data_IF_041292002139
#
_entry.id   IF_041292002139
#
_cell.length_a   1.000
_cell.length_b   1.000
_cell.length_c   1.000
_cell.angle_alpha   90.00
_cell.angle_beta   90.00
_cell.angle_gamma   90.00
#
_symmetry.space_group_name_H-M   'P 1'
#
loop_
_entity.id
_entity.type
_entity.pdbx_description
1 polymer ?
#
# COMPACT_ATOMS: atom_id res chain seq x y z
N UNK A 1 11.33 8.03 -14.27
CA UNK A 1 9.94 7.80 -13.16
C UNK A 1 10.60 9.36 -12.28
N UNK A 2 10.26 10.03 -11.67
CA UNK A 2 10.66 10.55 -9.97
C UNK A 2 9.45 10.46 -9.41
N UNK A 3 9.91 9.77 -7.90
CA UNK A 3 9.02 9.92 -6.74
C UNK A 3 9.94 10.74 -5.55
N UNK A 4 8.59 11.69 -4.77
CA UNK A 4 9.01 12.17 -3.81
C UNK A 4 8.75 11.58 -2.54
N UNK A 5 9.51 11.49 -1.58
CA UNK A 5 9.37 11.01 -0.18
C UNK A 5 10.24 12.37 0.87
N UNK A 6 8.81 12.17 2.06
CA UNK A 6 9.66 13.06 3.33
C UNK A 6 10.88 12.69 3.48
N UNK A 7 12.13 13.62 3.86
CA UNK A 7 13.76 13.01 3.47
C UNK A 7 13.55 12.94 4.67
N UNK A 8 14.68 11.77 5.33
CA UNK A 8 14.74 11.15 6.27
C UNK A 8 14.72 10.06 7.52
N UNK A 9 13.11 9.54 6.46
CA UNK A 9 12.66 8.61 6.74
C UNK A 9 13.04 7.46 6.22
N UNK A 10 12.16 6.08 6.97
CA UNK A 10 12.09 5.16 6.07
C UNK A 10 10.81 5.07 4.96
N UNK A 11 11.18 4.86 3.50
CA UNK A 11 9.92 4.89 2.50
C UNK A 11 9.43 3.37 2.39
N UNK A 12 8.09 3.21 1.42
CA UNK A 12 7.78 2.00 0.92
C UNK A 12 6.72 2.47 -0.48
N UNK A 13 6.79 2.37 -1.48
CA UNK A 13 6.52 2.49 -2.49
C UNK A 13 6.44 0.96 -3.65
N UNK A 14 5.75 1.57 -4.24
CA UNK A 14 5.60 0.37 -5.64
C UNK A 14 5.47 0.79 -7.22
N UNK A 15 6.34 0.37 -7.97
CA UNK A 15 5.81 0.74 -9.86
C UNK A 15 5.15 -0.96 -10.11
N UNK A 16 4.72 -0.53 -11.03
CA UNK A 16 4.59 -1.52 -12.14
C UNK A 16 5.35 -2.59 -12.46
N UNK A 17 5.24 -3.95 -12.28
CA UNK A 17 6.27 -4.68 -12.84
C UNK A 17 5.85 -5.33 -14.12
N UNK A 18 6.93 -4.69 -15.18
CA UNK A 18 6.78 -4.52 -16.77
C UNK A 18 6.81 -6.50 -17.17
N UNK A 19 7.56 -7.13 -16.65
CA UNK A 19 8.01 -8.37 -16.69
C UNK A 19 8.38 -8.99 -15.35
N UNK A 20 8.53 -10.38 -15.48
CA UNK A 20 9.56 -10.76 -14.10
C UNK A 20 10.24 -9.90 -13.62
N UNK A 21 11.01 -9.63 -12.79
CA UNK A 21 12.15 -9.09 -12.31
C UNK A 21 13.55 -10.25 -11.93
N UNK A 22 14.07 -9.67 -12.59
CA UNK A 22 15.88 -10.32 -12.65
C UNK A 22 16.48 -9.53 -11.10
N UNK A 23 16.80 -8.64 -11.51
CA UNK A 23 17.50 -8.00 -10.38
C UNK A 23 16.82 -6.30 -10.03
N UNK A 24 17.04 -6.24 -8.84
CA UNK A 24 16.89 -4.53 -8.64
C UNK A 24 18.22 -4.23 -7.97
N UNK A 25 18.77 -2.53 -8.55
CA UNK A 25 19.77 -2.35 -7.83
C UNK A 25 19.17 -0.60 -6.94
N UNK A 26 19.95 -0.05 -5.82
CA UNK A 26 19.96 1.13 -5.63
C UNK A 26 21.13 1.58 -5.36
N UNK A 27 21.57 2.56 -6.40
CA UNK A 27 22.85 3.74 -6.44
C UNK A 27 23.85 2.95 -6.58
N UNK A 28 23.29 1.86 -7.65
CA UNK A 28 24.32 1.23 -8.62
C UNK A 28 25.02 -0.25 -7.88
N UNK A 29 23.87 -0.49 -6.45
CA UNK A 29 24.27 -1.76 -5.62
C UNK A 29 23.24 -2.80 -5.78
N UNK A 30 23.10 -3.97 -6.02
CA UNK A 30 22.04 -4.88 -6.00
C UNK A 30 21.26 -4.95 -4.48
N UNK A 31 20.21 -4.82 -4.60
CA UNK A 31 19.34 -5.33 -2.93
C UNK A 31 18.25 -6.48 -2.99
N UNK A 32 18.38 -7.13 -1.81
CA UNK A 32 17.85 -8.17 -1.44
C UNK A 32 16.38 -8.45 -2.13
N UNK A 33 16.07 -9.10 -2.44
CA UNK A 33 14.58 -9.64 -2.80
C UNK A 33 14.37 -10.20 -1.02
N UNK A 34 12.80 -9.83 -0.90
CA UNK A 34 12.33 -10.49 0.65
C UNK A 34 12.16 -11.95 0.51
N UNK A 35 12.34 -12.46 1.55
CA UNK A 35 12.39 -13.97 1.25
C UNK A 35 11.13 -14.46 1.09
N UNK A 36 10.71 -15.67 0.65
CA UNK A 36 9.84 -16.63 0.43
C UNK A 36 8.47 -16.59 2.07
N UNK A 37 7.76 -16.08 1.84
CA UNK A 37 6.84 -15.82 3.00
C UNK A 37 6.73 -14.89 3.65
N UNK A 38 7.77 -13.94 3.60
CA UNK A 38 8.27 -12.66 4.08
C UNK A 38 7.98 -11.48 3.24
N UNK A 39 7.67 -10.04 4.27
CA UNK A 39 7.53 -9.12 3.44
C UNK A 39 8.90 -7.97 3.44
N UNK A 40 9.29 -7.36 2.77
CA UNK A 40 10.47 -6.36 3.00
C UNK A 40 10.44 -5.52 4.80
N UNK A 41 10.99 -5.60 5.06
CA UNK A 41 11.26 -4.73 6.37
C UNK A 41 11.71 -3.32 6.29
N UNK A 42 10.60 -2.03 6.19
CA UNK A 42 10.70 -0.85 6.10
C UNK A 42 12.30 -0.21 6.18
N UNK A 43 12.81 -0.40 7.01
CA UNK A 43 14.44 -0.20 7.21
C UNK A 43 15.47 -0.42 6.85
N UNK A 44 15.24 -1.41 5.78
CA UNK A 44 15.98 -1.97 4.98
C UNK A 44 15.87 -1.35 3.40
N UNK A 45 16.66 -1.40 2.27
CA UNK A 45 16.80 -2.13 1.49
C UNK A 45 16.04 -2.79 0.87
N UNK A 46 15.08 -3.50 0.48
CA UNK A 46 14.38 -4.53 -0.49
C UNK A 46 13.60 -4.46 -1.14
N UNK A 47 13.21 -5.12 -2.12
CA UNK A 47 12.35 -6.02 -3.07
C UNK A 47 11.47 -6.80 -3.12
N UNK A 48 9.93 -6.68 -3.76
CA UNK A 48 9.32 -8.01 -3.46
C UNK A 48 8.22 -7.87 -4.71
N UNK A 49 7.99 -8.97 -5.76
CA UNK A 49 6.68 -9.11 -6.63
C UNK A 49 6.05 -9.51 -5.82
N UNK A 50 4.65 -8.23 -5.97
CA UNK A 50 3.38 -8.74 -5.41
C UNK A 50 2.27 -8.91 -6.96
N UNK A 51 1.58 -9.83 -6.38
CA UNK A 51 0.61 -10.19 -8.00
C UNK A 51 -0.71 -9.37 -7.44
N UNK A 52 -1.20 -8.97 -8.29
CA UNK A 52 -2.11 -7.84 -8.38
C UNK A 52 -3.43 -8.30 -7.56
N UNK A 53 -3.68 -9.56 -7.38
CA UNK A 53 -4.40 -10.23 -6.51
C UNK A 53 -4.43 -10.20 -4.77
N UNK A 54 -3.20 -9.51 -4.60
CA UNK A 54 -2.54 -9.44 -3.37
C UNK A 54 -2.36 -8.22 -2.79
N UNK A 55 -2.45 -7.19 -3.38
CA UNK A 55 -2.32 -5.78 -2.96
C UNK A 55 -3.96 -5.20 -2.89
N UNK A 56 -4.36 -4.23 -2.59
CA UNK A 56 -5.19 -2.97 -3.05
C UNK A 56 -4.25 -1.39 -2.81
N UNK A 57 -4.40 -0.88 -3.64
CA UNK A 57 -4.29 0.77 -3.50
C UNK A 57 -5.42 1.61 -3.76
N UNK A 58 -5.70 2.82 -2.54
CA UNK A 58 -6.14 3.53 -2.60
C UNK A 58 -5.51 4.89 -2.41
N UNK A 59 -6.02 5.53 -4.06
CA UNK A 59 -5.72 7.01 -4.20
C UNK A 59 -6.54 7.84 -4.24
N UNK A 60 -6.67 9.46 -3.71
CA UNK A 60 -7.18 10.17 -4.45
C UNK A 60 -8.00 11.37 -3.10
N UNK A 61 -8.64 12.08 -3.54
CA UNK A 61 -9.16 12.97 -2.53
C UNK A 61 -10.44 12.24 -1.44
N UNK A 62 -10.52 12.21 -0.32
CA UNK A 62 -11.82 12.07 0.55
C UNK A 62 -13.03 12.98 0.50
N UNK A 63 -13.77 12.74 -0.49
CA UNK A 63 -14.78 13.77 -0.33
C UNK A 63 -16.04 13.23 0.61
N UNK A 64 -16.56 12.06 1.41
CA UNK A 64 -17.41 11.97 2.10
C UNK A 64 -16.69 12.16 3.56
N UNK A 65 -17.68 11.60 4.06
CA UNK A 65 -17.09 11.73 5.62
C UNK A 65 -16.13 10.35 6.15
N UNK A 66 -16.34 9.35 4.90
CA UNK A 66 -15.54 8.15 5.29
C UNK A 66 -15.77 7.72 3.87
N UNK A 67 -14.54 6.26 3.98
CA UNK A 67 -14.47 5.17 3.06
C UNK A 67 -14.05 3.95 3.48
N UNK A 68 -14.37 3.14 3.52
CA UNK A 68 -13.61 1.68 4.16
C UNK A 68 -13.60 0.48 3.16
N UNK A 69 -12.71 -0.40 3.19
CA UNK A 69 -12.66 -1.50 2.48
C UNK A 69 -12.68 -2.64 3.65
N UNK A 70 -13.32 -3.49 3.39
CA UNK A 70 -13.42 -4.87 4.33
C UNK A 70 -12.65 -5.92 2.81
N UNK A 71 -11.69 -7.10 3.64
CA UNK A 71 -10.97 -7.42 3.42
C UNK A 71 -11.20 -9.41 3.97
N UNK A 72 -12.25 -10.33 3.15
CA UNK A 72 -12.47 -11.30 4.08
C UNK A 72 -10.91 -12.11 4.32
N UNK A 73 -10.59 -12.78 4.92
CA UNK A 73 -9.56 -14.02 4.86
C UNK A 73 -9.76 -14.85 3.88
N UNK A 74 -8.60 -15.55 3.70
CA UNK A 74 -9.26 -16.74 2.38
C UNK A 74 -10.26 -17.76 3.24
N UNK A 75 -10.52 -18.66 2.25
CA UNK A 75 -11.79 -19.48 3.06
C UNK A 75 -11.42 -20.30 3.99
N UNK A 76 -10.02 -21.35 3.71
CA UNK A 76 -9.17 -22.18 4.49
C UNK A 76 -8.57 -21.44 5.84
N UNK A 77 -8.45 -20.33 6.57
CA UNK A 77 -8.09 -19.24 7.36
C UNK A 77 -8.99 -18.97 8.20
N UNK A 78 -10.57 -18.94 7.67
CA UNK A 78 -11.49 -18.06 8.92
C UNK A 78 -10.81 -16.86 9.30
N UNK A 79 -11.94 -16.73 10.54
CA UNK A 79 -11.51 -15.32 11.27
C UNK A 79 -12.26 -13.93 10.71
N UNK A 80 -12.31 -12.85 11.42
CA UNK A 80 -12.47 -11.75 10.93
C UNK A 80 -11.83 -10.93 9.59
N UNK A 81 -12.55 -10.30 9.09
CA UNK A 81 -12.18 -9.35 7.81
C UNK A 81 -11.95 -8.33 8.36
N UNK A 82 -9.93 -7.96 7.94
CA UNK A 82 -9.65 -7.08 7.65
C UNK A 82 -10.36 -5.48 7.36
N UNK A 83 -10.31 -4.50 8.15
CA UNK A 83 -11.26 -3.47 8.09
C UNK A 83 -10.62 -2.22 7.61
N UNK A 84 -10.43 -1.76 6.80
CA UNK A 84 -9.36 -0.30 6.48
C UNK A 84 -10.58 0.42 5.99
N UNK A 85 -10.38 2.00 6.90
CA UNK A 85 -10.96 2.44 7.30
C UNK A 85 -9.89 4.07 6.87
N UNK A 86 -10.96 4.66 6.37
CA UNK A 86 -10.62 6.20 5.81
C UNK A 86 -11.31 7.29 6.35
N UNK A 87 -11.03 8.11 6.78
CA UNK A 87 -11.85 8.90 7.80
C UNK A 87 -11.80 10.24 7.93
N UNK A 88 -13.00 11.49 7.80
CA UNK A 88 -12.09 12.82 8.50
C UNK A 88 -11.93 13.06 9.95
N UNK A 89 -11.33 13.83 10.17
CA UNK A 89 -10.94 13.60 11.40
C UNK A 89 -12.25 14.26 11.93
N UNK A 90 -13.42 15.06 12.12
CA UNK A 90 -14.26 14.98 12.74
C UNK A 90 -15.64 13.86 12.50
N UNK A 91 -15.18 13.13 11.93
CA UNK A 91 -15.94 12.06 11.61
C UNK A 91 -16.16 10.69 12.31
N UNK A 92 -17.41 10.58 12.83
CA UNK A 92 -17.02 9.03 13.58
C UNK A 92 -16.41 7.95 12.87
N UNK A 93 -15.62 7.11 13.27
CA UNK A 93 -15.43 5.70 12.88
C UNK A 93 -16.90 4.78 12.39
N UNK A 94 -16.76 4.21 10.95
CA UNK A 94 -18.05 3.63 11.40
C UNK A 94 -17.98 2.27 12.11
N UNK A 95 -19.45 1.31 12.78
CA UNK A 95 -19.48 0.64 13.57
C UNK A 95 -19.65 -0.48 12.23
N UNK A 96 -19.12 -1.54 12.85
CA UNK A 96 -19.06 -2.91 11.30
C UNK A 96 -19.80 -3.99 12.05
N UNK A 97 -20.38 -4.98 11.68
CA UNK A 97 -21.21 -6.03 12.42
C UNK A 97 -20.45 -7.28 13.00
N UNK A 98 -20.95 -7.37 14.19
CA UNK A 98 -20.23 -8.61 14.91
C UNK A 98 -18.82 -7.71 15.94
N UNK A 99 -19.61 -6.44 16.44
CA UNK A 99 -18.49 -5.58 17.01
C UNK A 99 -16.99 -5.94 16.41
N UNK A 100 -16.60 -6.31 15.24
CA UNK A 100 -15.24 -6.23 13.67
C UNK A 100 -14.94 -5.17 14.13
N UNK A 101 -13.74 -4.47 15.38
CA UNK A 101 -13.17 -3.49 15.11
C UNK A 101 -12.41 -3.56 13.69
N UNK A 102 -12.04 -1.91 13.46
CA UNK A 102 -11.00 -1.70 12.47
C UNK A 102 -9.61 -2.22 12.77
N UNK A 103 -9.30 -2.48 11.13
CA UNK A 103 -7.44 -3.38 11.78
C UNK A 103 -6.47 -1.97 11.20
N UNK A 104 -7.36 -1.04 10.65
CA UNK A 104 -6.76 0.40 9.87
C UNK A 104 -7.88 1.71 10.17
N UNK A 105 -6.78 2.39 10.54
CA UNK A 105 -7.91 4.07 10.65
C UNK A 105 -6.88 4.99 9.81
N UNK A 106 -7.31 5.51 9.10
CA UNK A 106 -6.20 6.98 8.40
C UNK A 106 -7.43 7.87 8.53
N UNK A 107 -6.95 8.79 9.43
CA UNK A 107 -7.54 10.03 9.77
C UNK A 107 -6.86 11.01 8.46
N UNK A 108 -7.75 11.36 7.75
CA UNK A 108 -7.60 12.32 6.31
C UNK A 108 -8.18 13.62 5.97
N UNK A 109 -7.68 15.08 6.50
CA UNK A 109 -8.05 16.29 6.46
C UNK A 109 -8.32 16.28 4.91
N UNK A 110 -9.47 17.23 4.81
CA UNK A 110 -10.05 17.62 3.57
C UNK A 110 -9.28 18.10 2.62
N UNK A 111 -8.12 18.91 2.84
CA UNK A 111 -6.90 19.18 1.39
C UNK A 111 -5.87 18.05 1.18
N UNK A 112 -6.06 17.03 2.16
CA UNK A 112 -5.06 15.63 1.68
C UNK A 112 -5.39 14.84 0.77
N UNK A 113 -4.53 14.03 -0.09
CA UNK A 113 -4.54 12.97 -0.75
C UNK A 113 -4.33 12.09 -0.08
N UNK A 114 -4.95 10.81 -0.12
CA UNK A 114 -4.89 9.75 0.38
C UNK A 114 -3.91 9.18 -1.13
N UNK A 115 -2.85 8.13 -0.36
CA UNK A 115 -1.76 7.47 -0.61
C UNK A 115 -1.75 6.30 -0.06
N UNK A 116 -2.55 5.31 -0.17
CA UNK A 116 -2.57 3.47 0.95
C UNK A 116 -2.65 2.59 0.32
N UNK A 117 -1.79 1.80 0.42
CA UNK A 117 -1.06 0.44 -0.22
C UNK A 117 -1.26 -0.50 0.85
N UNK A 118 -1.79 -1.46 0.63
CA UNK A 118 -2.00 -2.31 1.34
C UNK A 118 -1.81 -3.96 0.62
N UNK A 119 -0.62 -4.71 1.02
CA UNK A 119 0.15 -6.10 0.18
C UNK A 119 -0.40 -7.07 1.63
N UNK A 120 -0.48 -8.37 0.84
CA UNK A 120 -1.19 -9.31 1.76
C UNK A 120 0.00 -10.49 1.28
N UNK A 121 0.23 -11.29 2.15
CA UNK A 121 1.63 -12.17 2.07
C UNK A 121 0.83 -13.16 1.03
N UNK A 122 -0.44 -14.11 1.39
CA UNK A 122 -1.48 -14.74 0.82
C UNK A 122 -2.74 -13.81 -0.47
N UNK A 123 -2.95 -14.18 -1.31
CA UNK A 123 -4.28 -14.20 -1.62
C UNK A 123 -5.24 -14.10 -1.03
N UNK A 124 -5.56 -12.90 -0.18
CA UNK A 124 -7.08 -12.72 0.55
C UNK A 124 -8.50 -13.31 -0.09
N UNK A 125 -9.59 -13.33 0.92
CA UNK A 125 -10.58 -13.79 0.37
C UNK A 125 -11.72 -12.60 -0.42
N UNK A 126 -12.79 -12.33 -0.58
CA UNK A 126 -13.51 -11.18 -0.66
C UNK A 126 -13.40 -10.05 -0.59
N UNK A 127 -13.17 -9.05 -1.30
CA UNK A 127 -13.07 -7.72 -0.78
C UNK A 127 -14.49 -6.64 -1.22
N UNK A 128 -14.59 -6.03 -0.20
CA UNK A 128 -16.24 -5.25 -0.36
C UNK A 128 -15.39 -3.76 -0.06
N UNK A 129 -16.02 -2.85 -0.34
CA UNK A 129 -15.68 -1.17 -0.53
C UNK A 129 -17.20 -0.28 0.26
N UNK A 130 -17.55 0.42 0.91
CA UNK A 130 -18.21 1.02 1.00
C UNK A 130 -17.74 2.97 1.02
N UNK A 131 -18.90 4.06 0.87
CA UNK A 131 -18.26 5.28 0.42
C UNK A 131 -17.86 5.43 -0.90
N UNK A 132 -17.34 6.90 -0.58
CA UNK A 132 -16.98 7.67 -1.97
C UNK A 132 -15.46 6.53 -2.49
N UNK A 133 -15.27 5.55 -2.96
CA UNK A 133 -14.78 4.76 -3.64
C UNK A 133 -15.38 3.91 -5.22
N UNK A 134 -14.31 4.38 -6.44
CA UNK A 134 -14.34 3.86 -7.11
C UNK A 134 -13.72 3.17 -7.89
N UNK A 135 -14.04 1.70 -8.65
CA UNK A 135 -13.09 0.75 -8.99
C UNK A 135 -13.37 0.53 -10.20
N UNK A 136 -14.10 1.18 -11.02
CA UNK A 136 -14.54 1.13 -12.34
C UNK A 136 -13.98 2.03 -13.36
N UNK A 137 -13.57 3.39 -12.76
CA UNK A 137 -13.71 4.32 -14.07
C UNK A 137 -12.58 5.52 -12.93
N UNK A 138 -11.82 6.13 -13.26
CA UNK A 138 -10.70 6.93 -12.45
C UNK A 138 -11.69 7.97 -12.38
N UNK A 139 -12.63 8.22 -11.60
CA UNK A 139 -13.22 9.53 -10.98
C UNK A 139 -12.58 10.25 -10.38
N UNK A 140 -11.96 11.31 -10.60
CA UNK A 140 -10.95 12.54 -9.74
C UNK A 140 -12.25 12.62 -8.61
N UNK A 141 -13.37 12.69 -8.37
CA UNK A 141 -14.19 13.31 -7.33
C UNK A 141 -14.47 12.13 -5.80
N UNK A 142 -13.63 10.97 -6.55
CA UNK A 142 -13.70 9.71 -5.54
C UNK A 142 -12.41 9.20 -5.64
N UNK A 143 -12.38 8.45 -4.22
CA UNK A 143 -11.24 7.52 -3.85
C UNK A 143 -11.05 6.22 -5.34
N UNK A 144 -9.99 6.46 -5.71
CA UNK A 144 -9.38 5.63 -6.93
C UNK A 144 -9.01 4.08 -6.14
N UNK A 145 -9.82 3.04 -6.35
CA UNK A 145 -9.38 1.39 -6.13
C UNK A 145 -8.45 0.97 -7.06
N UNK A 146 -6.87 0.52 -6.68
CA UNK A 146 -6.24 -0.29 -7.36
C UNK A 146 -5.99 -1.50 -7.26
N UNK A 147 -5.32 -2.83 -7.54
CA UNK A 147 -5.00 -3.92 -6.91
C UNK A 147 -6.41 -5.30 -7.42
N UNK A 148 -6.42 -5.43 -6.19
CA UNK A 148 -7.61 -6.62 -6.00
C UNK A 148 -8.80 -6.15 -6.48
N UNK A 149 -9.61 -6.61 -7.01
CA UNK A 149 -11.15 -6.13 -8.03
C UNK A 149 -11.36 -4.88 -7.96
N UNK A 150 -9.84 -4.13 -8.35
CA UNK A 150 -9.85 -2.15 -9.46
C UNK A 150 -9.67 -2.24 -10.55
N UNK A 151 -9.24 -0.85 -10.64
CA UNK A 151 -9.58 -0.25 -12.12
C UNK A 151 -8.53 -0.63 -12.56
N UNK A 152 -6.74 -1.03 -12.11
CA UNK A 152 -5.49 -1.53 -12.63
C UNK A 152 -4.96 -2.44 -12.07
N UNK A 153 -5.19 -3.73 -12.68
CA UNK A 153 -4.58 -5.36 -12.19
C UNK A 153 -3.64 -5.33 -12.79
N UNK A 154 -2.68 -5.06 -12.51
CA UNK A 154 -1.43 -5.29 -12.96
C UNK A 154 -0.55 -5.71 -11.91
N UNK A 155 1.01 -6.74 -11.63
CA UNK A 155 1.60 -7.14 -10.87
C UNK A 155 2.39 -5.75 -10.48
N UNK A 156 2.93 -5.69 -9.24
CA UNK A 156 3.67 -4.85 -8.56
C UNK A 156 5.12 -5.26 -8.45
N UNK A 157 6.00 -4.19 -8.13
CA UNK A 157 7.32 -4.50 -7.43
C UNK A 157 7.12 -3.56 -6.62
N UNK A 158 7.44 -3.91 -5.54
CA UNK A 158 7.00 -3.30 -3.91
C UNK A 158 8.65 -3.11 -3.71
N UNK A 159 8.94 -1.82 -3.29
CA UNK A 159 10.27 -1.24 -2.49
C UNK A 159 9.74 -0.86 -1.04
N UNK A 160 11.19 -1.29 -0.55
CA UNK A 160 11.69 -0.61 1.18
C UNK A 160 12.47 -0.14 0.88
N UNK A 161 12.70 0.95 1.72
CA UNK A 161 14.00 1.71 1.92
C UNK A 161 14.48 2.76 2.75
N UNK A 162 15.50 3.49 2.26
CA UNK A 162 15.99 4.97 3.58
C UNK A 162 15.86 6.12 2.48
N UNK A 163 14.76 6.78 2.29
CA UNK A 163 15.21 8.19 1.43
C UNK A 163 15.54 9.65 2.17
N UNK A 164 17.17 8.99 2.42
CA UNK A 164 17.53 9.81 3.27
C UNK A 164 17.59 11.59 2.81
N UNK A 165 18.29 12.51 2.87
CA UNK A 165 18.69 14.11 2.34
C UNK A 165 19.11 14.64 1.44
N UNK A 166 18.98 12.96 0.18
CA UNK A 166 19.54 12.85 -0.62
C UNK A 166 19.07 12.06 -1.49
N UNK A 167 18.75 12.33 -2.94
CA UNK A 167 18.22 11.85 -4.08
C UNK A 167 19.15 10.49 -4.37
N UNK A 168 18.36 9.09 -4.30
CA UNK A 168 18.90 7.87 -4.55
C UNK A 168 17.88 7.57 -6.17
N UNK A 169 19.01 6.63 -7.15
CA UNK A 169 18.42 6.10 -8.27
C UNK A 169 18.43 4.52 -7.92
N UNK A 170 17.37 4.11 -8.53
CA UNK A 170 17.06 2.41 -8.41
C UNK A 170 17.01 2.50 -9.29
N UNK A 171 17.28 1.16 -10.36
CA UNK A 171 17.11 0.80 -11.56
C UNK A 171 16.54 -0.68 -11.38
N UNK A 172 15.38 -1.45 -11.83
CA UNK A 172 14.54 -2.30 -12.09
C UNK A 172 15.25 -2.60 -13.59
N UNK A 173 15.89 -4.05 -13.15
CA UNK A 173 16.19 -5.11 -14.14
C UNK A 173 14.82 -6.73 -14.59
N UNK A 174 14.95 -6.42 -15.31
CA UNK A 174 13.88 -7.65 -15.79
C UNK A 174 14.04 -8.64 -16.64
N UNK A 175 13.94 -9.24 -16.51
CA UNK A 175 14.18 -10.68 -17.63
C UNK A 175 14.25 -10.76 -18.67
N UNK A 176 13.14 -10.22 -19.09
CA UNK A 176 13.04 -9.68 -21.03
C UNK A 176 14.06 -9.03 -21.32
N UNK A 177 15.11 -8.30 -20.76
CA UNK A 177 16.10 -7.82 -20.71
C UNK A 177 15.68 -5.94 -20.43
N UNK A 178 14.62 -5.77 -20.43
CA UNK A 178 14.05 -4.29 -20.09
C UNK A 178 14.86 -3.89 -19.04
N UNK A 179 14.69 -2.30 -18.92
CA UNK A 179 15.04 -2.08 -17.27
C UNK A 179 14.08 -0.56 -17.40
N UNK A 180 13.71 -0.64 -16.07
CA UNK A 180 13.20 0.38 -15.51
C UNK A 180 13.48 1.54 -14.72
N UNK A 181 14.16 2.97 -14.95
CA UNK A 181 14.77 3.51 -13.74
C UNK A 181 13.79 4.71 -13.08
N UNK A 182 13.95 4.49 -11.83
CA UNK A 182 12.99 5.42 -10.38
C UNK A 182 14.50 6.75 -10.04
N UNK A 183 13.79 7.60 -10.05
CA UNK A 183 14.20 8.45 -9.07
C UNK A 183 13.59 8.48 -7.62
N UNK A 184 14.46 8.49 -6.44
CA UNK A 184 13.60 8.70 -4.91
C UNK A 184 14.44 9.92 -4.88
N UNK A 185 13.22 11.25 -4.83
CA UNK A 185 14.06 12.54 -4.20
C UNK A 185 13.53 12.73 -2.86
N UNK A 186 14.50 13.32 -2.44
CA UNK A 186 13.34 14.03 -0.89
C UNK A 186 12.70 15.25 -1.11
N UNK A 187 11.57 15.37 -0.33
CA UNK A 187 10.53 16.41 -0.94
C UNK A 187 9.88 16.76 0.75
N UNK A 188 9.86 18.19 1.00
CA UNK A 188 8.79 18.65 1.96
C UNK A 188 7.42 18.67 1.40
N UNK A 189 7.00 17.84 0.54
CA UNK A 189 5.70 17.65 0.33
C UNK A 189 5.00 16.82 1.72
N UNK A 190 3.56 17.12 2.05
CA UNK A 190 3.28 16.83 3.23
C UNK A 190 2.49 15.50 3.06
N UNK A 191 2.35 14.88 1.56
CA UNK A 191 1.63 14.15 1.05
C UNK A 191 1.97 12.52 1.95
N UNK A 192 1.12 12.43 2.54
CA UNK A 192 1.28 10.82 3.57
C UNK A 192 1.12 9.53 2.91
N UNK A 193 1.92 8.73 2.09
CA UNK A 193 1.96 7.52 1.88
C UNK A 193 2.18 6.64 2.59
N UNK A 194 0.62 5.63 2.80
CA UNK A 194 0.90 4.56 3.84
C UNK A 194 1.30 3.53 3.08
N UNK A 195 1.59 2.36 3.76
CA UNK A 195 1.60 1.15 3.01
C UNK A 195 1.88 -0.09 4.11
N UNK A 196 0.94 -1.26 3.93
CA UNK A 196 0.36 -1.73 5.50
C UNK A 196 1.13 -3.18 4.50
N UNK A 197 1.45 -3.98 4.88
CA UNK A 197 2.07 -5.43 5.08
C UNK A 197 1.17 -6.22 6.11
N UNK A 198 0.57 -7.39 5.51
CA UNK A 198 -0.41 -8.19 6.77
C UNK A 198 -0.21 -9.54 5.95
N UNK A 199 0.67 -10.05 7.42
CA UNK A 199 0.42 -11.59 7.32
C UNK A 199 -0.80 -11.95 7.36
N UNK A 200 -1.56 -12.19 6.20
CA UNK A 200 -2.51 -12.76 5.97
C UNK A 200 -2.90 -14.31 6.46
N UNK A 201 -1.84 -15.31 6.55
CA UNK A 201 -1.39 -16.54 7.01
C UNK A 201 -1.98 -17.32 8.46
N UNK A 202 -2.67 -15.97 8.94
CA UNK A 202 -2.68 -15.89 10.42
C UNK A 202 -4.32 -15.13 10.60
N UNK A 203 -5.02 -15.46 11.65
CA UNK A 203 -6.06 -14.79 11.87
C UNK A 203 -6.01 -13.64 12.08
N UNK A 204 -6.55 -12.56 11.63
CA UNK A 204 -6.30 -11.01 11.55
C UNK A 204 -7.16 -11.39 13.25
N UNK A 205 -5.36 -10.76 14.40
CA UNK A 205 -5.39 -10.24 15.82
C UNK A 205 -5.77 -8.45 15.70
N UNK A 206 -6.75 -8.29 16.72
CA UNK A 206 -7.10 -7.07 16.44
C UNK A 206 -6.23 -6.06 17.08
N UNK A 207 -5.30 -5.37 15.78
CA UNK A 207 -4.74 -4.44 16.16
C UNK A 207 -4.96 -3.20 17.27
N UNK A 208 -4.43 -2.81 17.91
CA UNK A 208 -4.87 -1.47 18.93
C UNK A 208 -4.83 -0.48 17.93
N UNK A 209 -5.73 0.53 17.67
CA UNK A 209 -5.83 1.33 17.11
C UNK A 209 -4.71 2.43 17.53
N UNK A 210 -3.28 1.95 16.45
CA UNK A 210 -2.26 3.29 16.78
C UNK A 210 -2.97 4.44 16.29
N UNK A 211 -3.51 5.02 16.34
CA UNK A 211 -3.52 6.86 16.20
C UNK A 211 -2.15 6.67 15.04
N UNK A 212 -2.11 6.21 14.31
CA UNK A 212 -0.68 5.87 13.45
C UNK A 212 -0.28 6.87 13.22
N UNK A 213 1.14 6.97 13.74
CA UNK A 213 1.99 7.92 13.56
C UNK A 213 3.14 6.71 12.65
N UNK A 214 2.74 5.93 12.04
CA UNK A 214 3.61 5.42 10.95
C UNK A 214 3.94 6.00 9.81
N UNK A 215 4.72 7.06 10.01
CA UNK A 215 5.39 8.25 9.30
C UNK A 215 6.16 7.58 9.10
N UNK A 216 6.17 7.53 7.67
CA UNK A 216 7.12 6.96 6.45
C UNK A 216 7.58 8.18 5.78
#
# INVERSE_FOLDING_TARGET
>A
MTLNFPGGNNVAFSTIALSPVDYVEIDGQKIPKAPAGKHCEPNTDCWQEVKNTNYFTVSGSLKGPHASISVQPAAKLGGNPYIFVFKRPDAPTPTFPNDVKPYYVQIVPENEKIESQVVFMTEPGKVTWTGPLDAQKGDKNMLSLMGMTGMDKQDRVFFTGRVVNKERKMMIKFKDGKTQTVTMAPSSSPVKTSVLFIDNTKPAKGVKPTGGKSTF
#
